data_IF_067100085366
#
_entry.id   IF_067100085366
#
_cell.length_a   1.000
_cell.length_b   1.000
_cell.length_c   1.000
_cell.angle_alpha   90.00
_cell.angle_beta   90.00
_cell.angle_gamma   90.00
#
_symmetry.space_group_name_H-M   'P 1'
#
loop_
_entity.id
_entity.type
_entity.pdbx_description
1 polymer ?
#
# COMPACT_ATOMS: atom_id res chain seq x y z
N UNK A 1 -17.58 -1.00 -13.91
CA UNK A 1 -16.34 -0.62 -12.96
C UNK A 1 -16.31 -1.45 -11.88
N UNK A 2 -14.91 -0.86 -11.10
CA UNK A 2 -14.93 -1.29 -9.44
C UNK A 2 -16.08 -0.70 -8.94
N UNK A 3 -17.11 -1.18 -8.21
CA UNK A 3 -17.85 -0.44 -6.95
C UNK A 3 -16.88 0.42 -5.84
N UNK A 4 -16.09 -0.01 -5.36
CA UNK A 4 -15.15 0.36 -4.47
C UNK A 4 -13.51 -0.49 -4.62
N UNK A 5 -12.58 -0.35 -4.34
CA UNK A 5 -11.58 -0.34 -4.09
C UNK A 5 -10.76 -0.41 -2.67
N UNK A 6 -10.59 -1.37 -1.95
CA UNK A 6 -10.41 -1.54 -0.43
C UNK A 6 -8.62 -1.98 -0.54
N UNK A 7 -8.23 -1.06 0.17
CA UNK A 7 -6.92 -0.72 0.53
C UNK A 7 -6.16 -1.31 1.75
N UNK A 8 -5.93 -2.46 1.99
CA UNK A 8 -4.88 -3.24 3.08
C UNK A 8 -3.73 -2.81 3.16
N UNK A 9 -3.16 -1.89 4.11
CA UNK A 9 -2.00 -2.18 4.13
C UNK A 9 -1.71 -2.98 5.43
N UNK A 10 -0.25 -4.21 4.84
CA UNK A 10 0.26 -5.84 5.51
C UNK A 10 0.28 -4.70 6.83
N UNK A 11 -0.01 -6.00 7.97
CA UNK A 11 0.53 -5.35 9.44
C UNK A 11 1.72 -5.63 9.81
N UNK A 12 2.40 -4.94 11.32
CA UNK A 12 3.29 -4.81 12.14
C UNK A 12 4.26 -5.87 11.50
N UNK A 13 5.95 -5.62 10.88
CA UNK A 13 7.05 -5.87 11.11
C UNK A 13 7.97 -5.18 11.75
N UNK A 14 8.71 -5.93 12.45
CA UNK A 14 10.25 -5.20 13.37
C UNK A 14 10.54 -4.15 12.46
N UNK A 15 11.16 -4.04 11.02
CA UNK A 15 11.20 -2.87 10.24
C UNK A 15 10.24 -1.93 10.32
N UNK A 16 9.00 -2.16 10.15
CA UNK A 16 7.69 -0.88 10.01
C UNK A 16 7.74 -0.33 11.97
N UNK A 17 8.13 -0.84 12.86
CA UNK A 17 7.62 -0.71 14.03
C UNK A 17 9.02 0.17 14.57
N UNK A 18 10.02 -0.17 14.04
CA UNK A 18 11.25 0.82 13.62
C UNK A 18 11.48 1.76 12.60
N UNK A 19 10.28 1.58 12.38
CA UNK A 19 10.46 3.28 11.32
C UNK A 19 11.38 3.35 9.99
N UNK A 20 11.78 1.97 9.65
CA UNK A 20 12.90 1.75 8.89
C UNK A 20 12.13 1.66 7.44
N UNK A 21 12.61 1.90 6.14
CA UNK A 21 12.34 1.83 4.80
C UNK A 21 12.30 0.75 4.68
N UNK A 22 11.37 0.27 4.26
CA UNK A 22 11.19 -1.28 4.19
C UNK A 22 10.44 -1.73 2.58
N UNK A 23 11.50 -1.53 1.44
CA UNK A 23 10.92 -1.79 -0.06
C UNK A 23 11.20 -3.33 -0.30
N UNK A 24 12.12 -3.88 -0.79
CA UNK A 24 12.42 -5.03 -1.15
C UNK A 24 12.72 -5.87 -0.85
N UNK A 25 13.54 -5.48 0.07
CA UNK A 25 13.76 -6.88 1.97
C UNK A 25 12.35 -7.53 2.15
N UNK A 26 12.10 -8.50 2.59
CA UNK A 26 11.26 -9.46 3.01
C UNK A 26 11.50 -9.96 4.28
N UNK A 27 10.47 -8.75 4.69
CA UNK A 27 10.75 -8.63 6.17
C UNK A 27 8.97 -9.44 7.14
N UNK A 28 9.10 -10.73 8.03
CA UNK A 28 8.23 -11.28 8.33
C UNK A 28 6.97 -10.43 9.38
N UNK A 29 5.84 -10.68 9.34
CA UNK A 29 5.10 -10.04 10.32
C UNK A 29 5.51 -10.60 11.81
N UNK A 30 5.59 -9.71 12.63
CA UNK A 30 5.45 -9.94 14.39
C UNK A 30 4.26 -10.68 14.97
N UNK A 31 4.55 -11.26 15.98
CA UNK A 31 3.36 -11.62 16.28
C UNK A 31 1.56 -10.84 16.81
N UNK A 32 2.52 -9.74 17.00
CA UNK A 32 1.32 -8.54 17.09
C UNK A 32 0.57 -8.51 15.99
N UNK A 33 1.90 -7.99 15.20
CA UNK A 33 1.11 -8.39 13.88
C UNK A 33 0.14 -9.38 12.91
N UNK A 34 0.62 -10.35 13.38
CA UNK A 34 -0.40 -11.83 13.35
C UNK A 34 -1.71 -11.53 13.67
N UNK A 35 -1.71 -11.00 14.77
CA UNK A 35 -3.11 -10.46 15.79
C UNK A 35 -3.69 -9.82 14.82
N UNK A 36 -2.98 -8.56 14.63
CA UNK A 36 -3.61 -7.55 13.93
C UNK A 36 -4.23 -8.27 12.34
N UNK A 37 -3.35 -9.14 11.83
CA UNK A 37 -3.83 -9.65 10.95
C UNK A 37 -5.49 -10.24 10.55
N UNK A 38 -5.34 -11.03 12.23
CA UNK A 38 -6.76 -11.87 12.46
C UNK A 38 -7.87 -10.86 12.65
N UNK A 39 -7.72 -10.06 13.55
CA UNK A 39 -8.46 -8.70 13.61
C UNK A 39 -9.29 -8.12 11.90
N UNK A 40 -8.39 -7.70 11.55
CA UNK A 40 -8.85 -7.30 9.85
C UNK A 40 -9.45 -8.65 9.28
N UNK A 41 -10.13 -9.48 9.40
CA UNK A 41 -10.44 -10.52 9.27
C UNK A 41 -12.11 -9.75 9.52
N UNK A 42 -12.55 -10.08 10.88
CA UNK A 42 -13.26 -9.77 11.31
C UNK A 42 -13.90 -8.33 10.54
N UNK A 43 -13.25 -7.41 10.67
CA UNK A 43 -13.88 -6.16 9.93
C UNK A 43 -13.93 -6.51 8.23
N UNK A 44 -13.41 -7.56 7.48
CA UNK A 44 -14.15 -7.78 6.05
C UNK A 44 -14.90 -8.90 6.11
N UNK A 45 -15.88 -9.29 7.29
CA UNK A 45 -16.86 -10.32 7.62
C UNK A 45 -17.73 -10.16 6.37
N UNK A 46 -17.94 -10.76 5.85
CA UNK A 46 -19.61 -10.52 4.63
C UNK A 46 -19.11 -9.74 3.62
N UNK A 47 -17.94 -8.92 3.94
CA UNK A 47 -17.81 -8.51 1.99
C UNK A 47 -17.04 -9.62 1.12
N UNK A 48 -17.57 -8.81 0.43
CA UNK A 48 -17.01 -10.12 -1.08
C UNK A 48 -16.49 -9.17 -2.13
N UNK A 49 -15.11 -10.05 -2.86
CA UNK A 49 -14.33 -9.20 -3.46
C UNK A 49 -14.24 -9.81 -4.90
N UNK A 50 -14.79 -9.81 -5.71
CA UNK A 50 -14.43 -10.02 -7.16
C UNK A 50 -13.04 -10.64 -7.32
N UNK A 51 -12.19 -9.05 -7.24
CA UNK A 51 -10.86 -9.61 -7.51
C UNK A 51 -10.18 -9.22 -6.00
N UNK A 52 -8.99 -9.91 -5.88
CA UNK A 52 -8.22 -9.69 -4.70
C UNK A 52 -6.30 -9.54 -5.22
N UNK A 53 -5.97 -9.00 -5.42
CA UNK A 53 -4.70 -8.45 -5.51
C UNK A 53 -3.66 -8.18 -4.57
N UNK A 54 -2.63 -8.99 -4.39
CA UNK A 54 -2.05 -8.78 -3.86
C UNK A 54 -0.09 -8.75 -4.09
N UNK A 55 0.56 -7.52 -3.29
CA UNK A 55 2.09 -7.93 -3.36
C UNK A 55 2.70 -9.37 -3.42
N UNK A 56 4.09 -9.28 -3.97
CA UNK A 56 4.53 -10.81 -3.73
C UNK A 56 5.00 -10.69 -2.13
N UNK A 57 5.35 -9.76 -1.69
CA UNK A 57 6.11 -9.63 -0.74
C UNK A 57 5.55 -10.97 0.85
N UNK A 58 6.17 -11.65 1.13
CA UNK A 58 5.71 -12.41 2.53
C UNK A 58 4.17 -11.84 3.44
N UNK A 59 4.85 -10.63 4.03
CA UNK A 59 4.08 -9.87 5.12
C UNK A 59 2.86 -9.16 4.11
N UNK A 60 2.50 -8.73 3.00
CA UNK A 60 1.69 -8.53 2.65
C UNK A 60 0.55 -9.64 2.34
N UNK A 61 1.38 -11.13 1.54
CA UNK A 61 0.37 -12.36 1.41
C UNK A 61 0.03 -13.17 2.93
N UNK A 62 0.26 -13.14 4.01
CA UNK A 62 0.53 -13.15 4.82
C UNK A 62 -0.86 -13.04 5.89
N UNK A 63 -0.49 -11.01 5.84
CA UNK A 63 -1.42 -10.18 5.97
C UNK A 63 -2.67 -10.52 5.17
N UNK A 64 -2.61 -11.08 4.08
CA UNK A 64 -4.42 -11.24 3.18
C UNK A 64 -4.94 -12.99 3.43
N UNK A 65 -4.05 -13.41 4.06
CA UNK A 65 -4.20 -15.02 4.38
C UNK A 65 -4.65 -14.97 5.62
N UNK A 66 -4.52 -13.96 6.88
CA UNK A 66 -5.03 -14.33 8.11
C UNK A 66 -6.29 -13.09 7.96
N UNK A 67 -6.31 -12.32 7.05
CA UNK A 67 -7.71 -11.64 7.11
C UNK A 67 -8.77 -12.51 6.29
N UNK A 68 -8.50 -13.91 5.91
CA UNK A 68 -9.12 -14.44 5.37
C UNK A 68 -9.68 -14.01 3.80
N UNK A 69 -8.65 -13.73 3.23
CA UNK A 69 -8.84 -13.42 1.62
C UNK A 69 -7.56 -14.58 0.81
N UNK A 70 -8.34 -14.22 0.05
CA UNK A 70 -7.87 -15.01 -1.13
C UNK A 70 -7.22 -14.58 -2.31
N UNK A 71 -5.66 -14.63 -2.35
CA UNK A 71 -4.92 -13.70 -3.07
C UNK A 71 -5.09 -14.22 -4.23
N UNK A 72 -6.23 -13.65 -5.66
CA UNK A 72 -7.05 -13.81 -6.84
C UNK A 72 -4.95 -13.71 -7.61
N UNK A 73 -4.59 -13.01 -7.59
CA UNK A 73 -3.27 -12.65 -8.19
C UNK A 73 -2.13 -11.75 -6.97
N UNK A 74 -0.87 -12.27 -7.67
CA UNK A 74 0.51 -11.51 -7.27
C UNK A 74 0.48 -10.35 -8.45
N UNK A 75 0.80 -8.94 -8.05
CA UNK A 75 1.60 -7.83 -8.71
C UNK A 75 2.68 -7.59 -8.50
N UNK A 76 3.62 -7.53 -9.25
CA UNK A 76 4.54 -6.52 -9.04
C UNK A 76 4.76 -4.96 -8.72
N UNK A 77 3.68 -4.69 -9.42
CA UNK A 77 3.42 -3.43 -9.35
C UNK A 77 2.71 -2.63 -8.10
N UNK A 78 2.68 -3.40 -7.14
CA UNK A 78 1.98 -3.34 -5.65
C UNK A 78 3.36 -3.64 -4.77
N UNK A 79 4.43 -4.01 -5.11
CA UNK A 79 5.51 -3.83 -4.62
C UNK A 79 5.50 -2.13 -3.49
N UNK A 80 6.38 -2.65 -2.44
CA UNK A 80 6.60 -1.14 -2.15
C UNK A 80 7.49 -0.11 -2.79
N UNK A 81 7.44 0.98 -2.36
CA UNK A 81 8.68 1.53 -3.23
C UNK A 81 10.23 1.28 -3.03
N UNK A 82 10.50 0.91 -4.07
CA UNK A 82 12.05 0.38 -4.13
C UNK A 82 13.00 1.92 -3.38
N UNK A 83 13.65 1.55 -1.91
CA UNK A 83 14.12 2.40 -1.61
C UNK A 83 15.82 2.13 -1.61
N UNK A 84 16.02 1.44 -2.85
CA UNK A 84 17.74 1.38 -3.11
C UNK A 84 18.48 1.28 -2.29
N UNK A 85 19.38 2.61 -2.17
CA UNK A 85 20.64 2.75 -0.99
C UNK A 85 19.72 2.99 0.62
N UNK A 86 18.81 3.75 0.45
CA UNK A 86 17.65 3.52 1.92
C UNK A 86 17.03 2.84 2.34
N UNK A 87 17.33 1.77 2.02
CA UNK A 87 16.60 0.71 2.37
C UNK A 87 17.17 -0.12 3.82
N UNK A 88 16.29 -0.36 4.43
CA UNK A 88 16.59 -0.41 5.99
C UNK A 88 16.96 0.57 6.97
N UNK A 89 17.06 2.10 6.64
CA UNK A 89 17.58 3.38 7.20
C UNK A 89 15.98 3.81 7.66
N UNK A 90 16.01 4.67 8.35
CA UNK A 90 14.61 5.81 8.93
C UNK A 90 15.05 6.59 7.62
N UNK A 91 13.81 7.68 8.14
CA UNK A 91 14.24 8.82 7.51
C UNK A 91 15.26 9.73 8.80
N UNK A 92 15.37 10.29 9.65
CA UNK A 92 16.38 10.69 10.46
C UNK A 92 17.62 10.24 10.40
N UNK A 93 18.12 9.10 9.96
CA UNK A 93 19.49 8.72 9.50
C UNK A 93 19.76 8.96 8.22
N UNK A 94 18.66 9.05 7.16
CA UNK A 94 18.69 9.78 5.68
C UNK A 94 19.02 11.15 5.69
N UNK A 95 18.49 12.24 6.73
CA UNK A 95 18.09 13.21 7.05
C UNK A 95 19.93 13.83 7.39
N UNK A 96 20.45 13.11 8.15
CA UNK A 96 21.52 13.21 8.56
C UNK A 96 22.66 13.65 7.67
N UNK A 97 22.35 12.54 6.79
CA UNK A 97 23.38 12.85 5.50
C UNK A 97 22.55 13.81 4.49
N UNK A 98 21.87 13.89 4.28
CA UNK A 98 21.09 14.62 3.38
C UNK A 98 20.12 15.46 3.59
N UNK A 99 20.20 16.31 4.40
CA UNK A 99 19.29 17.61 4.98
C UNK A 99 18.23 17.79 4.35
N UNK A 100 16.52 17.76 4.49
CA UNK A 100 15.95 18.18 4.29
C UNK A 100 15.13 17.21 2.80
N UNK A 101 15.67 16.17 2.98
CA UNK A 101 15.27 14.76 1.90
C UNK A 101 13.62 14.68 2.35
N UNK A 102 13.08 14.42 1.11
CA UNK A 102 11.90 13.77 1.22
C UNK A 102 11.38 13.09 0.12
N UNK A 103 10.92 12.30 0.51
CA UNK A 103 10.31 10.58 -0.92
C UNK A 103 9.79 11.02 -1.19
N UNK A 104 8.53 11.66 -1.82
CA UNK A 104 7.70 12.02 -2.36
C UNK A 104 8.28 13.38 -3.83
N UNK A 105 9.77 14.06 -3.34
CA UNK A 105 9.91 15.05 -3.64
C UNK A 105 10.86 14.17 -4.83
N UNK A 106 12.19 13.81 -4.27
CA UNK A 106 13.14 13.60 -4.17
C UNK A 106 13.70 12.03 -4.85
N UNK A 107 12.78 11.42 -4.34
CA UNK A 107 13.12 9.98 -4.47
C UNK A 107 14.29 9.09 -3.74
N UNK A 108 14.56 7.95 -4.38
CA UNK A 108 16.19 7.38 -3.87
C UNK A 108 16.88 6.74 -4.65
N UNK A 109 18.31 6.80 -4.50
CA UNK A 109 19.62 6.61 -4.89
C UNK A 109 19.27 5.25 -5.05
N UNK A 110 19.66 5.13 -6.27
CA UNK A 110 19.73 3.24 -6.64
C UNK A 110 18.27 3.05 -6.37
N UNK A 111 17.04 3.52 -6.73
CA UNK A 111 15.74 3.03 -6.06
C UNK A 111 15.12 3.80 -7.28
N UNK A 112 13.39 3.74 -6.83
CA UNK A 112 12.42 4.42 -7.58
C UNK A 112 12.11 6.00 -7.51
N UNK A 113 12.13 6.56 -8.59
CA UNK A 113 11.90 8.50 -8.12
C UNK A 113 10.04 7.97 -8.02
N UNK A 114 9.45 9.69 -7.74
CA UNK A 114 8.22 9.67 -7.55
C UNK A 114 7.54 9.33 -9.64
N UNK A 115 7.98 9.39 -10.65
CA UNK A 115 7.13 9.34 -11.97
C UNK A 115 7.26 7.21 -11.85
N UNK A 116 8.50 7.13 -11.56
CA UNK A 116 8.14 5.25 -11.62
C UNK A 116 7.14 4.91 -10.83
N UNK A 117 7.11 5.24 -9.58
CA UNK A 117 5.99 4.65 -8.68
C UNK A 117 4.75 5.29 -9.00
N UNK A 118 4.51 6.53 -9.89
CA UNK A 118 2.91 6.83 -10.73
C UNK A 118 2.56 5.75 -11.54
N UNK A 119 3.78 5.77 -12.41
CA UNK A 119 3.48 4.43 -13.62
C UNK A 119 3.15 3.25 -13.34
N UNK A 120 3.82 2.81 -12.10
CA UNK A 120 3.16 1.75 -11.48
C UNK A 120 1.60 1.49 -10.93
N UNK A 121 1.25 2.60 -10.46
CA UNK A 121 0.08 2.92 -9.31
C UNK A 121 -1.01 3.06 -10.66
N UNK A 122 -0.50 3.82 -11.97
CA UNK A 122 -1.62 3.77 -12.92
C UNK A 122 -2.15 2.43 -13.58
N UNK A 123 -1.01 1.93 -14.49
CA UNK A 123 -1.45 0.29 -14.17
C UNK A 123 -2.60 -0.29 -13.32
N UNK A 124 -2.22 0.15 -11.87
CA UNK A 124 -2.92 -0.70 -10.86
C UNK A 124 -4.35 -0.41 -11.22
N UNK A 125 -4.44 1.33 -10.84
CA UNK A 125 -5.73 1.78 -11.39
C UNK A 125 -6.28 1.56 -12.39
N UNK A 126 -5.94 1.27 -13.81
CA UNK A 126 -6.55 0.84 -14.92
C UNK A 126 -7.18 -0.20 -14.76
N UNK A 127 -6.08 -1.29 -14.28
CA UNK A 127 -6.80 -2.91 -14.26
C UNK A 127 -7.93 -2.81 -12.88
N UNK A 128 -7.99 -2.33 -11.78
CA UNK A 128 -9.01 -2.38 -11.05
C UNK A 128 -10.41 -1.51 -11.36
N UNK A 129 -10.11 -0.57 -12.03
CA UNK A 129 -11.17 0.02 -12.48
C UNK A 129 -12.13 -0.94 -13.78
N UNK A 130 -11.50 -1.46 -14.33
CA UNK A 130 -12.03 -2.33 -15.38
C UNK A 130 -12.70 -3.48 -14.89
N UNK A 131 -12.69 -3.97 -13.70
CA UNK A 131 -13.55 -4.92 -12.44
C UNK A 131 -14.85 -4.54 -12.64
N UNK A 132 -15.40 -4.95 -12.75
CA UNK A 132 -17.08 -5.46 -11.89
C UNK A 132 -17.20 -5.61 -10.44
N UNK A 133 -18.08 -5.20 -9.90
CA UNK A 133 -17.99 -5.25 -8.29
C UNK A 133 -16.65 -4.51 -7.09
N UNK A 134 -16.16 -5.46 -6.47
CA UNK A 134 -15.31 -4.87 -5.09
C UNK A 134 -13.95 -5.49 -5.50
N UNK A 135 -12.72 -4.78 -5.38
CA UNK A 135 -11.66 -5.34 -5.35
C UNK A 135 -10.99 -5.06 -4.18
N UNK A 136 -9.81 -5.79 -3.54
CA UNK A 136 -9.33 -5.52 -2.52
C UNK A 136 -7.43 -5.50 -2.94
N UNK A 137 -6.88 -4.32 -2.57
CA UNK A 137 -5.46 -4.34 -3.40
C UNK A 137 -4.67 -4.61 -1.37
N UNK A 138 -3.72 -5.74 -1.24
CA UNK A 138 -2.97 -5.88 0.24
C UNK A 138 -1.55 -5.77 -0.58
N UNK A 139 -1.12 -4.60 0.11
CA UNK A 139 0.19 -3.79 0.02
C UNK A 139 0.71 -3.09 0.97
N UNK A 140 1.34 -2.04 0.77
CA UNK A 140 2.43 -1.82 1.40
C UNK A 140 2.21 0.22 1.72
N UNK A 141 2.81 1.05 2.79
CA UNK A 141 2.19 1.97 3.08
C UNK A 141 2.91 2.66 2.16
N UNK A 142 3.87 3.35 1.46
CA UNK A 142 3.69 4.25 0.43
C UNK A 142 3.62 3.85 -0.68
N UNK A 143 3.62 2.42 -1.68
CA UNK A 143 2.55 2.69 -2.53
C UNK A 143 1.12 2.54 -2.61
N UNK A 144 0.36 2.60 -1.44
CA UNK A 144 -1.23 2.21 -1.43
C UNK A 144 -1.63 3.91 -1.13
N UNK A 145 -0.27 4.90 -0.48
CA UNK A 145 -0.62 6.23 -0.67
C UNK A 145 -0.71 6.78 -1.86
N UNK A 146 0.19 6.06 -2.52
CA UNK A 146 0.89 6.54 -4.08
C UNK A 146 -0.54 6.18 -4.98
N UNK A 147 -1.24 4.91 -4.56
CA UNK A 147 -2.38 4.57 -5.61
C UNK A 147 -3.00 5.44 -4.87
N UNK A 148 -3.94 5.92 -4.11
CA UNK A 148 -4.92 6.87 -3.49
C UNK A 148 -4.77 7.94 -4.20
N UNK A 149 -4.07 8.53 -4.31
CA UNK A 149 -3.45 9.93 -5.11
C UNK A 149 -3.72 9.83 -6.45
N UNK A 150 -3.30 8.85 -7.03
CA UNK A 150 -3.64 8.52 -8.35
C UNK A 150 -5.00 8.01 -8.69
N UNK A 151 -5.54 7.35 -7.56
CA UNK A 151 -6.96 7.17 -7.81
C UNK A 151 -8.14 8.26 -7.95
N UNK A 152 -7.62 9.46 -7.32
CA UNK A 152 -8.56 10.67 -7.47
C UNK A 152 -8.05 11.45 -8.27
N UNK A 153 -6.92 11.00 -9.20
CA UNK A 153 -6.22 11.78 -10.54
C UNK A 153 -5.65 12.92 -10.25
N UNK A 154 -4.59 12.74 -8.90
CA UNK A 154 -3.87 13.63 -8.05
C UNK A 154 -2.18 13.64 -8.55
N UNK A 155 -1.71 14.39 -8.20
CA UNK A 155 -0.34 14.20 -8.44
C UNK A 155 0.32 12.90 -6.93
N UNK A 156 1.08 12.22 -7.22
CA UNK A 156 1.54 10.94 -6.60
C UNK A 156 2.39 11.82 -5.38
N UNK A 157 2.81 12.61 -5.24
CA UNK A 157 3.58 13.37 -3.92
C UNK A 157 2.40 13.83 -2.95
N UNK A 158 0.98 13.99 -3.34
CA UNK A 158 -0.25 14.03 -2.57
C UNK A 158 -0.25 13.03 -1.60
N UNK A 159 0.37 11.71 -2.03
CA UNK A 159 0.67 10.67 -1.06
C UNK A 159 1.26 10.63 -0.02
N UNK A 160 2.24 11.58 0.09
CA UNK A 160 3.09 12.23 0.77
C UNK A 160 2.46 12.86 2.07
N UNK A 161 1.09 13.39 2.17
CA UNK A 161 0.41 13.87 2.69
C UNK A 161 -0.85 13.04 3.75
N UNK A 162 -0.94 12.03 3.09
CA UNK A 162 -2.17 10.72 3.54
C UNK A 162 -1.20 9.77 4.35
N UNK A 163 -1.48 9.83 5.69
CA UNK A 163 -0.60 8.88 6.61
C UNK A 163 -1.61 8.01 6.55
N UNK A 164 -0.87 6.71 6.83
CA UNK A 164 -1.59 5.24 6.14
C UNK A 164 -0.56 4.14 7.40
N UNK A 165 -1.22 3.75 8.57
CA UNK A 165 -1.00 2.96 9.44
C UNK A 165 -0.58 1.09 9.57
N UNK A 166 0.20 0.62 9.78
CA UNK A 166 0.06 -0.94 9.52
C UNK A 166 -1.72 -1.66 9.92
N UNK A 167 -1.67 -2.30 9.21
CA UNK A 167 -2.91 -3.65 9.47
C UNK A 167 -4.02 -2.62 9.68
N UNK A 168 -4.51 -1.29 8.95
CA UNK A 168 -5.69 -0.46 8.74
C UNK A 168 -6.06 -0.61 7.16
N UNK A 169 -7.10 -0.26 6.74
CA UNK A 169 -8.19 -0.16 5.82
C UNK A 169 -8.74 0.81 4.85
N UNK A 170 -8.69 0.66 4.25
CA UNK A 170 -8.80 2.66 3.40
C UNK A 170 -9.64 2.00 2.20
N UNK A 171 -10.63 2.79 1.68
CA UNK A 171 -11.71 2.36 0.63
C UNK A 171 -11.68 3.88 -0.37
N UNK A 172 -11.26 3.08 -1.72
CA UNK A 172 -11.77 4.42 -2.54
C UNK A 172 -12.71 3.70 -3.20
N UNK A 173 -13.69 4.78 -3.40
CA UNK A 173 -15.05 5.12 -4.54
C UNK A 173 -15.37 5.62 -5.24
N UNK A 174 -16.68 6.14 -5.77
CA UNK A 174 -17.03 6.73 -6.55
C UNK A 174 -18.07 8.05 -5.70
N UNK A 175 -18.08 9.13 -5.44
CA UNK A 175 -19.42 9.82 -5.86
C UNK A 175 -19.65 10.27 -7.12
N UNK A 176 -20.71 9.68 -7.24
CA UNK A 176 -21.45 9.78 -8.92
C UNK A 176 -20.12 9.30 -9.89
N UNK A 177 -19.92 9.94 -10.94
CA UNK A 177 -18.90 9.49 -11.68
C UNK A 177 -17.46 10.06 -11.13
N UNK A 178 -16.96 10.98 -10.13
CA UNK A 178 -16.11 11.18 -9.24
C UNK A 178 -15.24 10.60 -8.42
N UNK A 179 -14.05 10.46 -9.16
CA UNK A 179 -13.17 9.81 -7.80
C UNK A 179 -12.83 9.86 -6.31
N UNK A 180 -13.12 9.15 -5.64
CA UNK A 180 -12.82 9.71 -4.41
C UNK A 180 -12.39 8.92 -3.25
N UNK A 181 -11.61 9.37 -2.34
CA UNK A 181 -11.53 8.32 -1.32
C UNK A 181 -12.47 8.22 0.41
N UNK A 182 -13.11 7.10 -0.03
CA UNK A 182 -14.45 7.29 0.99
C UNK A 182 -13.91 7.00 2.31
N UNK A 183 -13.28 6.45 2.57
CA UNK A 183 -12.44 5.88 4.04
C UNK A 183 -11.17 6.15 3.78
N UNK A 184 -10.40 6.18 4.85
CA UNK A 184 -8.97 6.21 5.00
C UNK A 184 -8.34 5.99 6.12
N UNK A 185 -7.63 5.29 6.39
CA UNK A 185 -6.76 4.88 7.29
C UNK A 185 -7.48 4.23 9.46
N UNK A 186 -9.06 3.37 8.77
CA UNK A 186 -9.31 3.26 9.67
C UNK A 186 -8.81 1.52 10.25
#
# INVERSE_FOLDING_TARGET
>A
MAEEVWLLRHAETEWSRAGKHTGRTDIPLTDEGREVGRKLGERLAGQDFALVLCSPLSRARETAKLAGLECSGLRDDLLEWDYGEYEGLTTPEIRADRPGWFLWRDGVPGGEMPPDVAARCDRVVAEVRAVEGRVALVAHGHILRALAARWIDAPVDLGGRLHLGTGTVSVLAYEREVAVISRWNT
#
